data_IF_706279672266
#
_entry.id   IF_706279672266
#
_cell.length_a   1.000
_cell.length_b   1.000
_cell.length_c   1.000
_cell.angle_alpha   90.00
_cell.angle_beta   90.00
_cell.angle_gamma   90.00
#
_symmetry.space_group_name_H-M   'P 1'
#
loop_
_entity.id
_entity.type
_entity.pdbx_description
1 polymer ?
#
# COMPACT_ATOMS: atom_id res chain seq x y z
N UNK A 1 -18.63 -9.73 -33.55
CA UNK A 1 -17.39 -9.08 -33.43
C UNK A 1 -17.15 -7.41 -32.77
N UNK A 2 -18.28 -7.66 -31.40
CA UNK A 2 -18.66 -6.58 -30.99
C UNK A 2 -18.45 -6.40 -29.88
N UNK A 3 -18.24 -7.64 -29.01
CA UNK A 3 -17.94 -7.85 -27.37
C UNK A 3 -16.50 -7.49 -26.88
N UNK A 4 -15.42 -7.48 -27.63
CA UNK A 4 -14.02 -7.34 -27.38
C UNK A 4 -13.65 -5.66 -27.05
N UNK A 5 -14.47 -4.76 -27.34
CA UNK A 5 -14.37 -3.34 -26.98
C UNK A 5 -14.64 -3.09 -25.64
N UNK A 6 -15.79 -3.52 -25.47
CA UNK A 6 -16.41 -3.42 -24.01
C UNK A 6 -15.38 -3.66 -23.21
N UNK A 7 -14.57 -4.77 -23.14
CA UNK A 7 -13.51 -5.86 -22.34
C UNK A 7 -12.55 -4.25 -22.29
N UNK A 8 -11.77 -3.84 -23.33
CA UNK A 8 -10.94 -3.26 -23.21
C UNK A 8 -11.34 -1.88 -22.54
N UNK A 9 -12.52 -1.68 -22.84
CA UNK A 9 -13.16 -0.12 -22.15
C UNK A 9 -13.15 -0.29 -20.92
N UNK A 10 -13.70 -1.28 -20.01
CA UNK A 10 -13.89 -1.77 -18.75
C UNK A 10 -12.21 -1.78 -18.11
N UNK A 11 -11.11 -2.35 -19.02
CA UNK A 11 -10.01 -2.70 -18.59
C UNK A 11 -8.95 -1.57 -18.28
N UNK A 12 -9.61 -0.26 -19.11
CA UNK A 12 -9.17 1.23 -18.92
C UNK A 12 -9.46 2.15 -18.27
N UNK A 13 -10.86 1.56 -18.06
CA UNK A 13 -11.84 2.47 -16.42
C UNK A 13 -10.98 1.73 -15.54
N UNK A 14 -10.87 0.64 -15.09
CA UNK A 14 -10.35 -0.11 -13.61
C UNK A 14 -9.07 0.83 -13.63
N UNK A 15 -7.87 0.93 -14.63
CA UNK A 15 -6.55 1.50 -14.75
C UNK A 15 -6.88 2.62 -14.32
N UNK A 16 -7.55 3.73 -14.86
CA UNK A 16 -7.93 4.74 -14.45
C UNK A 16 -8.36 5.39 -13.26
N UNK A 17 -9.23 4.66 -12.50
CA UNK A 17 -9.60 4.68 -11.26
C UNK A 17 -8.31 4.31 -10.35
N UNK A 18 -7.58 3.65 -10.53
CA UNK A 18 -6.68 2.75 -9.44
C UNK A 18 -4.47 3.15 -10.00
N UNK A 19 -4.66 4.25 -9.83
CA UNK A 19 -3.12 4.67 -10.74
C UNK A 19 -1.81 3.90 -9.42
N UNK A 20 -2.44 3.53 -7.82
CA UNK A 20 -1.59 3.03 -6.85
C UNK A 20 -1.43 2.27 -7.58
N UNK A 21 -2.19 1.30 -8.11
CA UNK A 21 -1.96 -0.88 -8.71
C UNK A 21 -1.22 -0.39 -10.06
N UNK A 22 -0.49 0.35 -10.68
CA UNK A 22 0.64 0.77 -11.24
C UNK A 22 1.98 1.18 -10.49
N UNK A 23 1.94 1.83 -9.51
CA UNK A 23 2.82 2.31 -8.49
C UNK A 23 3.60 1.29 -7.94
N UNK A 24 2.58 0.42 -7.57
CA UNK A 24 2.57 -0.85 -6.49
C UNK A 24 3.76 -2.26 -7.65
N UNK A 25 3.78 -1.23 -8.59
CA UNK A 25 4.36 -3.00 -9.87
C UNK A 25 5.62 -2.10 -10.40
N UNK A 26 5.74 -0.51 -10.46
CA UNK A 26 6.97 -0.53 -10.81
C UNK A 26 7.91 0.65 -9.49
N UNK A 27 7.42 0.52 -8.42
CA UNK A 27 8.34 0.98 -7.33
C UNK A 27 9.12 0.52 -6.98
N UNK A 28 10.57 0.84 -6.82
CA UNK A 28 11.69 -0.10 -6.24
C UNK A 28 11.18 -1.27 -4.98
N UNK A 29 11.23 -2.39 -5.54
CA UNK A 29 11.10 -3.82 -4.62
C UNK A 29 11.82 -4.16 -3.85
N UNK A 30 13.06 -3.30 -3.35
CA UNK A 30 14.00 -3.75 -2.34
C UNK A 30 14.11 -3.41 -0.93
N UNK A 31 13.56 -2.04 -1.04
CA UNK A 31 12.93 -1.84 0.04
C UNK A 31 12.56 -0.93 0.77
N UNK A 32 11.15 -0.06 -0.33
CA UNK A 32 9.76 0.10 0.19
C UNK A 32 8.50 -1.35 0.66
N UNK A 33 8.84 -2.31 0.17
CA UNK A 33 7.63 -3.04 0.91
C UNK A 33 8.57 -4.22 2.19
N UNK A 34 9.35 -4.00 2.22
CA UNK A 34 9.79 -4.10 3.84
C UNK A 34 9.50 -2.96 4.90
N UNK A 35 9.66 -1.71 4.56
CA UNK A 35 9.45 -0.86 5.35
C UNK A 35 7.48 -0.80 5.36
N UNK A 36 6.77 -1.00 4.30
CA UNK A 36 5.39 -0.89 3.88
C UNK A 36 4.95 -2.30 5.15
N UNK A 37 5.47 -3.44 5.03
CA UNK A 37 5.27 -4.79 5.68
C UNK A 37 5.66 -4.12 6.78
N UNK A 38 6.52 -3.43 7.71
CA UNK A 38 6.65 -3.31 9.49
C UNK A 38 5.36 -2.54 9.63
N UNK A 39 5.30 -1.24 8.81
CA UNK A 39 4.51 -0.02 9.41
C UNK A 39 2.73 -0.95 9.30
N UNK A 40 2.79 -2.31 8.37
CA UNK A 40 1.06 -2.71 8.13
C UNK A 40 1.65 -4.00 9.45
N UNK A 41 2.31 -4.39 9.85
CA UNK A 41 2.28 -4.82 11.24
C UNK A 41 1.89 -4.18 12.74
N UNK A 42 2.85 -2.96 12.72
CA UNK A 42 2.34 -2.41 13.76
C UNK A 42 0.81 -1.30 13.74
N UNK A 43 0.25 -1.26 12.26
CA UNK A 43 -1.35 -1.18 12.15
C UNK A 43 -2.19 -1.97 12.69
N UNK A 44 -1.80 -3.68 12.57
CA UNK A 44 -2.30 -4.82 13.26
C UNK A 44 -2.37 -4.69 14.58
N UNK A 45 -1.52 -4.71 14.97
CA UNK A 45 -1.16 -4.46 16.75
C UNK A 45 -2.03 -3.68 17.13
N UNK A 46 -1.85 -2.16 16.73
CA UNK A 46 -2.55 -1.60 17.31
C UNK A 46 -4.00 -1.65 17.25
N UNK A 47 -4.56 -1.90 16.26
CA UNK A 47 -6.09 -2.29 15.94
C UNK A 47 -6.40 -3.86 16.81
N UNK A 48 -5.23 -4.08 16.94
CA UNK A 48 -5.68 -5.73 17.92
C UNK A 48 -5.55 -5.14 19.50
N UNK A 49 -5.05 -3.46 19.69
CA UNK A 49 -5.23 -3.33 21.55
C UNK A 49 -3.49 -3.95 22.05
N UNK A 50 -2.84 -3.79 21.41
CA UNK A 50 -1.97 -5.02 21.41
C UNK A 50 -0.63 -3.52 22.01
N UNK A 51 -1.10 -2.59 21.11
CA UNK A 51 -0.28 -1.61 21.58
C UNK A 51 -0.85 -0.06 21.51
N UNK A 52 -0.18 0.78 22.60
CA UNK A 52 -1.18 1.83 22.66
C UNK A 52 -0.43 2.94 21.39
N UNK A 53 -1.62 3.65 21.93
CA UNK A 53 -1.49 4.86 20.43
C UNK A 53 0.11 5.96 20.08
N UNK A 54 0.57 5.94 21.60
CA UNK A 54 2.06 6.23 21.76
C UNK A 54 3.38 5.64 21.46
N UNK A 55 2.93 4.29 21.88
CA UNK A 55 3.73 3.31 21.16
C UNK A 55 3.76 2.90 19.58
N UNK A 56 2.82 2.85 19.13
CA UNK A 56 2.26 3.01 17.76
C UNK A 56 3.45 4.05 17.07
N UNK A 57 2.76 5.58 17.37
CA UNK A 57 3.40 6.86 16.96
C UNK A 57 4.51 6.91 16.80
N UNK A 58 5.26 6.09 17.80
CA UNK A 58 6.96 6.35 18.30
C UNK A 58 8.07 5.53 17.72
N UNK A 59 7.06 4.22 17.26
CA UNK A 59 7.65 3.17 16.15
C UNK A 59 7.44 3.90 14.82
N UNK A 60 6.17 3.91 14.55
CA UNK A 60 6.02 4.43 12.76
C UNK A 60 6.85 5.79 12.65
N UNK A 61 6.99 6.88 13.66
CA UNK A 61 8.28 7.99 13.35
C UNK A 61 9.53 7.20 13.23
N UNK A 62 9.86 6.51 14.07
CA UNK A 62 11.07 5.75 13.75
C UNK A 62 11.35 4.76 12.46
N UNK A 63 10.62 4.65 11.46
CA UNK A 63 10.13 4.20 10.65
C UNK A 63 10.36 5.14 9.58
N UNK A 64 10.03 6.37 9.99
CA UNK A 64 9.86 7.40 8.90
C UNK A 64 11.17 8.32 8.90
N UNK A 65 11.83 8.42 9.89
CA UNK A 65 13.07 9.20 9.95
C UNK A 65 14.16 8.41 10.11
N UNK A 66 14.37 7.39 9.57
CA UNK A 66 15.27 6.53 9.17
C UNK A 66 15.88 6.79 8.26
N UNK A 67 16.09 7.75 7.48
CA UNK A 67 16.49 8.08 6.07
C UNK A 67 17.36 9.07 6.00
#
# INVERSE_FOLDING_TARGET
MMFFGWFIFLILIVFLFKPDYIRSFFGDRGTEERRSRAEEILKERYARGEIDEEEYMRRLNNLKGGE
#
